data_IF_303273592614
#
_entry.id   IF_303273592614
#
_cell.length_a   1.000
_cell.length_b   1.000
_cell.length_c   1.000
_cell.angle_alpha   90.00
_cell.angle_beta   90.00
_cell.angle_gamma   90.00
#
_symmetry.space_group_name_H-M   'P 1'
#
loop_
_entity.id
_entity.type
_entity.pdbx_description
1 polymer ?
#
# COMPACT_ATOMS: atom_id res chain seq x y z
N UNK A 1 -6.72 10.15 -11.48
CA UNK A 1 -6.11 9.55 -12.23
C UNK A 1 -5.21 8.28 -10.96
N UNK A 2 -5.74 7.18 -10.20
CA UNK A 2 -5.14 6.20 -9.33
C UNK A 2 -3.92 6.62 -10.11
N UNK A 3 -2.55 6.51 -8.53
CA UNK A 3 -1.80 6.55 -8.22
C UNK A 3 -0.87 5.95 -8.64
N UNK A 4 -1.58 5.21 -7.59
CA UNK A 4 -0.62 3.03 -7.27
C UNK A 4 -2.04 2.35 -7.33
N UNK A 5 -1.29 1.08 -7.47
CA UNK A 5 -2.26 -0.36 -7.62
C UNK A 5 -2.68 -0.68 -6.06
N UNK A 6 -3.65 -1.36 -5.16
CA UNK A 6 -3.55 -1.95 -4.27
C UNK A 6 -2.56 -3.20 -4.19
N UNK A 7 -2.27 -3.84 -2.79
CA UNK A 7 -1.34 -4.65 -2.90
C UNK A 7 -2.03 -6.09 -3.01
N UNK A 8 -1.63 -7.21 -3.86
CA UNK A 8 -2.80 -8.54 -4.14
C UNK A 8 -2.58 -9.20 -2.67
N UNK A 9 -4.13 -9.70 -2.81
CA UNK A 9 -4.52 -10.49 -1.41
C UNK A 9 -3.75 -11.07 -0.81
N UNK A 10 -2.33 -12.14 -1.69
CA UNK A 10 -1.86 -13.20 -1.23
C UNK A 10 -0.94 -12.64 -0.62
N UNK A 11 -0.52 -11.34 -0.87
CA UNK A 11 0.47 -10.71 -0.26
C UNK A 11 -0.07 -10.33 1.42
N UNK A 12 -0.84 -9.64 1.65
CA UNK A 12 -2.13 -9.92 2.88
C UNK A 12 -2.42 -11.63 3.93
N UNK A 13 -2.21 -12.46 2.52
CA UNK A 13 -2.72 -13.51 3.74
C UNK A 13 -1.02 -14.28 4.19
N UNK A 14 -0.16 -14.59 3.27
CA UNK A 14 0.59 -14.73 3.30
C UNK A 14 2.11 -13.83 4.36
N UNK A 15 1.87 -12.35 4.10
CA UNK A 15 2.59 -11.66 5.20
C UNK A 15 2.25 -10.39 5.14
N UNK A 16 0.89 -10.61 6.22
CA UNK A 16 -0.07 -10.09 6.57
C UNK A 16 0.59 -8.81 7.90
N UNK A 17 1.83 -9.19 8.59
CA UNK A 17 2.44 -8.29 9.42
C UNK A 17 3.52 -7.16 8.43
N UNK A 18 4.18 -7.65 7.32
CA UNK A 18 4.78 -6.38 6.32
C UNK A 18 3.94 -5.49 5.97
N UNK A 19 2.54 -6.13 5.06
CA UNK A 19 1.59 -5.19 4.16
C UNK A 19 1.03 -4.40 5.73
N UNK A 20 0.85 -4.83 6.57
CA UNK A 20 0.25 -4.03 7.69
C UNK A 20 1.67 -2.99 8.08
N UNK A 21 2.48 -2.89 8.03
CA UNK A 21 3.97 -2.07 8.06
C UNK A 21 3.97 -1.24 6.93
N UNK A 22 3.70 -2.02 5.84
CA UNK A 22 3.57 -0.89 4.69
C UNK A 22 2.36 -0.26 4.51
N UNK A 23 1.20 -0.03 4.71
CA UNK A 23 0.03 0.64 5.12
C UNK A 23 0.16 1.22 6.16
N UNK A 24 0.67 1.07 7.11
CA UNK A 24 0.82 2.00 8.06
C UNK A 24 2.10 3.57 7.76
N UNK A 25 3.08 3.05 6.95
CA UNK A 25 3.48 3.53 6.59
C UNK A 25 3.41 5.22 5.47
N UNK A 26 2.11 4.32 4.77
CA UNK A 26 2.04 4.74 3.62
C UNK A 26 0.38 5.66 4.48
N UNK A 27 0.12 5.32 6.05
CA UNK A 27 -0.95 6.33 6.75
C UNK A 27 -2.28 5.78 5.75
N UNK A 28 -2.57 5.70 5.21
CA UNK A 28 -3.96 5.20 4.77
C UNK A 28 -3.92 4.43 3.29
N UNK A 29 -4.53 2.85 3.44
CA UNK A 29 -4.32 2.34 1.86
C UNK A 29 -5.56 2.52 1.09
N UNK A 30 -5.53 4.43 0.42
CA UNK A 30 -5.93 5.16 -0.31
C UNK A 30 -4.80 4.37 -1.76
N UNK A 31 -5.63 4.39 -2.42
CA UNK A 31 -5.15 4.54 -4.17
C UNK A 31 -4.65 5.64 -4.60
N UNK A 32 -5.06 7.00 -3.81
CA UNK A 32 -4.30 8.00 -4.10
C UNK A 32 -3.29 8.85 -3.34
N UNK A 33 -3.43 8.26 -2.65
CA UNK A 33 -1.66 8.03 -1.95
C UNK A 33 -0.70 8.17 -2.62
N UNK A 34 0.16 9.09 -2.40
CA UNK A 34 1.24 9.67 -3.22
C UNK A 34 2.23 8.39 -2.62
N UNK A 35 3.03 7.86 -3.77
CA UNK A 35 3.92 7.05 -3.84
C UNK A 35 5.42 7.76 -3.55
N UNK A 36 6.64 7.79 -2.97
CA UNK A 36 7.46 8.33 -2.32
C UNK A 36 8.20 9.16 -3.72
N UNK A 37 8.05 8.11 -4.87
CA UNK A 37 8.82 8.82 -6.14
C UNK A 37 7.66 9.67 -7.41
N UNK A 38 6.69 9.89 -6.33
CA UNK A 38 5.51 11.28 -6.94
C UNK A 38 6.11 12.92 -6.16
N UNK A 39 5.95 13.53 -7.21
CA UNK A 39 6.34 14.74 -7.00
C UNK A 39 4.75 15.37 -6.96
#
# INVERSE_FOLDING_TARGET
MPTRFKYPLIVQTNNGNNYRAAVQAMGADDVNTKVWWEK
#
